data_IF_797154543554
#
_entry.id   IF_797154543554
#
_cell.length_a   1.000
_cell.length_b   1.000
_cell.length_c   1.000
_cell.angle_alpha   90.00
_cell.angle_beta   90.00
_cell.angle_gamma   90.00
#
_symmetry.space_group_name_H-M   'P 1'
#
loop_
_entity.id
_entity.type
_entity.pdbx_description
1 polymer ?
#
# COMPACT_ATOMS: atom_id res chain seq x y z
N UNK A 1 5.73 12.41 29.18
CA UNK A 1 5.27 11.61 27.97
C UNK A 1 4.12 10.52 28.24
N UNK A 2 3.12 10.90 27.48
CA UNK A 2 1.58 10.26 27.48
C UNK A 2 1.60 8.84 26.69
N UNK A 3 2.90 8.56 25.80
CA UNK A 3 2.48 7.11 24.93
C UNK A 3 4.33 6.55 24.88
N UNK A 4 4.88 6.88 26.61
CA UNK A 4 6.14 6.04 26.47
C UNK A 4 7.49 6.70 25.55
N UNK A 5 7.30 7.03 24.57
CA UNK A 5 8.20 7.67 23.20
C UNK A 5 9.41 8.95 24.30
N UNK A 6 10.40 8.70 24.03
CA UNK A 6 11.47 9.69 24.27
C UNK A 6 10.99 11.41 23.23
N UNK A 7 11.38 12.43 23.14
CA UNK A 7 11.17 13.40 22.31
C UNK A 7 11.48 13.08 21.09
N UNK A 8 12.93 12.53 20.67
CA UNK A 8 13.41 12.29 19.45
C UNK A 8 12.78 11.10 18.59
N UNK A 9 12.37 10.12 19.81
CA UNK A 9 11.22 9.00 19.30
C UNK A 9 9.89 9.42 18.88
N UNK A 10 9.48 10.81 19.49
CA UNK A 10 8.36 11.49 18.86
C UNK A 10 8.14 12.14 17.54
N UNK A 11 9.46 12.63 17.64
CA UNK A 11 9.61 12.94 16.23
C UNK A 11 9.85 12.44 15.04
N UNK A 12 10.80 11.25 15.74
CA UNK A 12 10.57 10.23 14.35
C UNK A 12 9.41 9.39 13.94
N UNK A 13 8.73 8.88 15.01
CA UNK A 13 6.86 8.59 14.74
C UNK A 13 6.37 9.43 14.32
N UNK A 14 6.84 10.86 14.43
CA UNK A 14 5.77 11.97 13.67
C UNK A 14 5.86 12.24 12.33
N UNK A 15 7.43 11.60 11.75
CA UNK A 15 7.78 11.61 10.54
C UNK A 15 7.65 10.29 9.45
N UNK A 16 7.65 9.35 10.34
CA UNK A 16 7.08 7.75 9.59
C UNK A 16 5.83 7.95 9.52
N UNK A 17 4.64 8.25 10.49
CA UNK A 17 3.58 8.54 10.40
C UNK A 17 3.11 9.53 8.59
N UNK A 18 3.98 10.59 9.14
CA UNK A 18 3.66 11.23 7.61
C UNK A 18 4.18 10.88 6.27
N UNK A 19 5.21 10.29 6.25
CA UNK A 19 5.41 9.35 4.82
C UNK A 19 4.54 8.59 4.42
N UNK A 20 4.35 7.80 5.50
CA UNK A 20 3.18 6.70 5.40
C UNK A 20 2.07 7.51 5.27
N UNK A 21 1.49 8.59 5.37
CA UNK A 21 -0.09 9.00 5.01
C UNK A 21 0.56 9.73 3.99
N UNK A 22 1.60 10.59 3.10
CA UNK A 22 1.86 11.08 2.00
C UNK A 22 1.81 10.22 1.04
N UNK A 23 2.23 8.92 1.06
CA UNK A 23 2.43 7.77 0.39
C UNK A 23 1.38 7.26 -0.09
N UNK A 24 0.65 6.64 1.13
CA UNK A 24 -0.93 6.40 0.76
C UNK A 24 -1.53 7.17 -0.27
N UNK A 25 -1.81 8.61 0.14
CA UNK A 25 -2.67 9.66 -0.63
C UNK A 25 -1.95 9.77 -2.52
N UNK A 26 -0.65 9.67 -2.62
CA UNK A 26 -0.45 9.76 -3.66
C UNK A 26 -0.30 8.48 -4.35
N UNK A 27 -0.66 7.28 -3.52
CA UNK A 27 -0.47 6.09 -4.51
C UNK A 27 -1.88 6.23 -4.93
N UNK A 28 -2.68 6.09 -4.01
CA UNK A 28 -4.19 6.28 -4.31
C UNK A 28 -4.41 7.36 -5.19
N UNK A 29 -4.25 8.51 -5.29
CA UNK A 29 -4.61 9.30 -5.92
C UNK A 29 -4.30 8.81 -7.76
N UNK A 30 -2.96 8.30 -7.70
CA UNK A 30 -2.14 7.55 -9.06
C UNK A 30 -3.37 6.74 -9.21
N UNK A 31 -3.90 5.78 -8.54
CA UNK A 31 -4.35 4.82 -8.59
C UNK A 31 -5.87 5.02 -9.43
N UNK A 32 -6.48 5.68 -8.49
CA UNK A 32 -8.03 6.75 -9.22
C UNK A 32 -7.35 7.66 -10.64
N UNK A 33 -6.61 8.49 -10.67
CA UNK A 33 -6.70 8.52 -11.90
C UNK A 33 -6.38 7.48 -13.10
N UNK A 34 -4.91 6.85 -13.14
CA UNK A 34 -5.27 5.28 -13.82
C UNK A 34 -6.42 4.76 -13.92
N UNK A 35 -7.24 4.84 -12.78
CA UNK A 35 -8.60 4.24 -13.08
C UNK A 35 -9.62 4.78 -13.83
N UNK A 36 -9.82 6.36 -13.84
CA UNK A 36 -10.69 7.23 -15.11
C UNK A 36 -9.98 6.83 -15.88
N UNK A 37 -8.57 6.75 -16.37
CA UNK A 37 -8.48 6.28 -17.84
C UNK A 37 -8.65 5.23 -18.46
N UNK A 38 -8.65 4.17 -17.40
CA UNK A 38 -9.05 2.62 -17.97
C UNK A 38 -10.80 3.21 -18.71
N UNK A 39 -11.99 3.62 -17.84
CA UNK A 39 -12.69 3.63 -18.45
C UNK A 39 -13.01 4.87 -19.90
N UNK A 40 -12.09 5.48 -20.32
CA UNK A 40 -11.73 5.76 -21.73
C UNK A 40 -11.07 4.91 -22.69
N UNK A 41 -10.24 4.34 -22.30
CA UNK A 41 -9.58 3.35 -23.29
C UNK A 41 -9.53 1.83 -23.38
N UNK A 42 -10.26 1.12 -22.84
CA UNK A 42 -10.82 -0.60 -22.67
C UNK A 42 -9.36 -1.17 -23.18
N UNK A 43 -8.46 -0.89 -22.06
CA UNK A 43 -7.34 -1.68 -22.23
C UNK A 43 -6.70 -2.05 -20.86
N UNK A 44 -5.75 -3.84 -20.62
CA UNK A 44 -5.08 -4.54 -19.46
C UNK A 44 -4.61 -2.97 -18.97
N UNK A 45 -4.04 -3.03 -17.63
CA UNK A 45 -2.64 -2.32 -17.45
C UNK A 45 -1.67 -3.11 -17.33
N UNK A 46 -0.35 -2.60 -17.41
CA UNK A 46 0.85 -3.03 -17.54
C UNK A 46 1.13 -3.90 -15.84
N UNK A 47 0.71 -3.60 -15.17
CA UNK A 47 1.03 -4.35 -13.57
C UNK A 47 -0.29 -5.47 -14.08
N UNK A 48 -1.88 -5.99 -13.91
CA UNK A 48 -2.61 -6.71 -14.31
C UNK A 48 -1.71 -7.47 -15.34
N UNK A 49 -0.95 -7.56 -16.74
CA UNK A 49 -0.28 -8.40 -17.14
C UNK A 49 0.93 -8.82 -16.74
N UNK A 50 1.38 -8.01 -15.58
CA UNK A 50 2.83 -8.69 -14.70
C UNK A 50 2.51 -9.65 -14.18
N UNK A 51 1.34 -9.72 -12.94
CA UNK A 51 0.80 -10.41 -12.34
C UNK A 51 -0.28 -11.80 -13.32
N UNK A 52 -0.27 -11.63 -14.12
CA UNK A 52 -0.83 -12.81 -14.47
C UNK A 52 -0.15 -13.63 -15.11
N UNK A 53 1.22 -13.03 -15.88
CA UNK A 53 2.68 -13.84 -16.60
C UNK A 53 3.26 -14.08 -15.33
N UNK A 54 3.13 -14.09 -13.88
CA UNK A 54 4.33 -14.65 -13.35
C UNK A 54 4.15 -15.85 -13.17
N UNK A 55 5.43 -16.11 -13.47
CA UNK A 55 5.83 -17.97 -13.31
C UNK A 55 5.85 -18.48 -12.00
N UNK A 56 4.93 -19.61 -12.18
CA UNK A 56 4.61 -20.04 -10.98
C UNK A 56 5.58 -21.08 -9.99
N UNK A 57 6.43 -21.72 -10.67
CA UNK A 57 7.86 -22.55 -9.96
C UNK A 57 8.91 -21.44 -9.78
N UNK A 58 8.80 -19.95 -10.20
CA UNK A 58 9.53 -19.26 -9.40
C UNK A 58 9.29 -18.36 -8.65
N UNK A 59 8.09 -17.85 -8.27
CA UNK A 59 7.35 -17.14 -7.74
C UNK A 59 5.80 -17.37 -6.88
N UNK A 60 6.04 -18.69 -6.07
CA UNK A 60 4.73 -19.89 -6.12
C UNK A 60 3.55 -18.75 -5.37
N UNK A 61 4.27 -18.14 -4.38
CA UNK A 61 3.47 -17.02 -3.31
C UNK A 61 2.88 -16.01 -4.05
N UNK A 62 3.28 -15.57 -5.03
CA UNK A 62 2.65 -14.39 -5.86
C UNK A 62 1.82 -14.48 -7.14
N UNK A 63 2.26 -15.62 -7.72
CA UNK A 63 1.56 -15.80 -8.85
C UNK A 63 0.13 -16.79 -8.51
N UNK A 64 0.17 -16.90 -6.71
CA UNK A 64 -1.06 -17.67 -6.46
C UNK A 64 -2.12 -16.78 -5.80
N UNK A 65 -2.08 -14.96 -6.08
CA UNK A 65 -2.33 -13.81 -5.62
C UNK A 65 -2.53 -13.41 -7.34
N UNK A 66 -2.43 -13.54 -8.43
CA UNK A 66 -2.48 -13.02 -9.65
C UNK A 66 -3.56 -12.68 -9.98
N UNK A 67 -4.78 -13.09 -10.06
CA UNK A 67 -6.11 -13.01 -10.40
C UNK A 67 -6.75 -11.61 -9.20
N UNK A 68 -5.87 -11.86 -7.80
CA UNK A 68 -6.95 -10.94 -7.01
C UNK A 68 -5.84 -9.71 -6.29
N UNK A 69 -4.70 -9.62 -7.03
CA UNK A 69 -3.87 -8.90 -6.59
C UNK A 69 -4.41 -7.01 -7.17
N UNK A 70 -4.98 -7.41 -8.24
CA UNK A 70 -5.71 -5.61 -8.18
C UNK A 70 -7.06 -5.18 -7.97
N UNK A 71 -7.51 -6.33 -7.19
CA UNK A 71 -8.71 -6.39 -6.15
C UNK A 71 -8.10 -5.83 -5.05
N UNK A 72 -7.21 -6.51 -4.25
CA UNK A 72 -6.47 -6.66 -2.91
C UNK A 72 -5.74 -5.27 -2.60
N UNK A 73 -5.07 -4.57 -3.97
CA UNK A 73 -4.35 -3.44 -3.99
C UNK A 73 -5.19 -2.34 -3.92
N UNK A 74 -6.11 -2.03 -4.59
CA UNK A 74 -7.50 -1.28 -4.78
C UNK A 74 -8.00 -1.01 -3.35
N UNK A 75 -7.90 -1.92 -2.36
CA UNK A 75 -8.86 -1.60 -1.51
C UNK A 75 -8.28 -0.55 -0.20
N UNK A 76 -9.11 0.15 0.45
CA UNK A 76 -8.93 1.08 1.71
C UNK A 76 -8.37 0.59 2.74
N UNK A 77 -7.04 0.56 2.93
CA UNK A 77 -6.21 -0.30 4.37
C UNK A 77 -5.93 0.96 4.85
N UNK A 78 -5.60 2.32 4.61
CA UNK A 78 -5.17 3.48 5.08
C UNK A 78 -5.21 3.06 7.10
N UNK A 79 -6.53 2.68 7.55
CA UNK A 79 -6.78 3.08 8.95
C UNK A 79 -5.64 1.65 9.42
N UNK A 80 -6.22 0.55 8.63
CA UNK A 80 -5.46 -0.28 9.47
C UNK A 80 -4.06 -0.51 9.03
N UNK A 81 -3.51 0.05 8.00
CA UNK A 81 -1.69 0.72 7.57
C UNK A 81 -1.32 1.25 8.63
N UNK A 82 -2.14 2.56 9.44
CA UNK A 82 -1.57 3.54 10.40
C UNK A 82 -1.56 3.34 11.63
N UNK A 83 -2.89 2.14 11.68
CA UNK A 83 -2.94 1.53 13.52
C UNK A 83 -1.27 0.63 13.23
N UNK A 84 -1.13 -0.23 12.23
CA UNK A 84 -0.02 -1.46 11.78
C UNK A 84 0.99 -0.51 12.20
N UNK A 85 1.49 0.93 11.98
CA UNK A 85 2.57 1.79 12.48
C UNK A 85 2.46 2.30 13.45
N UNK A 86 1.68 2.91 13.82
CA UNK A 86 1.19 3.26 15.63
C UNK A 86 2.12 2.23 16.24
N UNK A 87 1.14 1.20 16.25
CA UNK A 87 1.72 -0.35 16.98
C UNK A 87 2.90 -0.50 16.77
N UNK A 88 3.51 -0.76 15.69
CA UNK A 88 5.10 -0.97 15.68
C UNK A 88 6.10 -0.14 16.24
N UNK A 89 5.56 1.18 16.16
CA UNK A 89 6.33 2.50 16.71
C UNK A 89 5.92 2.34 18.04
N UNK A 90 4.78 2.27 18.89
CA UNK A 90 4.90 2.36 20.84
C UNK A 90 5.48 1.02 20.75
N UNK A 91 5.80 -0.17 20.18
CA UNK A 91 6.39 -1.70 20.73
C UNK A 91 4.97 -2.38 21.48
N UNK A 92 5.33 -3.52 21.97
CA UNK A 92 4.55 -4.20 23.01
C UNK A 92 4.32 -3.69 24.61
#
# INVERSE_FOLDING_TARGET
MKCGLTSEQGVHAYRAIWYYTAGEIIIRAAAAAAARRRRDADRPTYRDQIFADLDPQVLPRLASLGGRWSSLTAEDTYRQGLIALVNGLLGP
#
